data_IF_170456658686
#
_entry.id   IF_170456658686
#
_cell.length_a   1.000
_cell.length_b   1.000
_cell.length_c   1.000
_cell.angle_alpha   90.00
_cell.angle_beta   90.00
_cell.angle_gamma   90.00
#
_symmetry.space_group_name_H-M   'P 1'
#
loop_
_entity.id
_entity.type
_entity.pdbx_description
1 polymer ?
#
# COMPACT_ATOMS: atom_id res chain seq x y z
N UNK A 1 3.81 -4.33 -3.07
CA UNK A 1 4.98 -4.30 -4.32
C UNK A 1 5.38 -3.00 -5.30
N UNK A 2 4.47 -2.61 -6.02
CA UNK A 2 4.54 -1.25 -6.87
C UNK A 2 5.35 0.35 -5.61
N UNK A 3 4.83 0.07 -4.76
CA UNK A 3 5.08 0.95 -3.60
C UNK A 3 6.20 0.95 -3.14
N UNK A 4 6.63 -0.50 -2.91
CA UNK A 4 8.06 -0.51 -2.36
C UNK A 4 9.08 -0.55 -2.98
N UNK A 5 8.72 -0.68 -4.52
CA UNK A 5 9.88 -1.07 -5.10
C UNK A 5 10.14 0.61 -5.54
N UNK A 6 9.26 2.09 -5.92
CA UNK A 6 9.27 3.25 -5.93
C UNK A 6 9.58 3.57 -4.52
N UNK A 7 9.68 3.40 -3.64
CA UNK A 7 10.27 3.69 -2.23
C UNK A 7 11.57 3.42 -2.40
N UNK A 8 11.80 2.35 -2.64
CA UNK A 8 13.06 2.00 -2.97
C UNK A 8 14.30 2.94 -3.56
N UNK A 9 13.89 3.08 -5.21
CA UNK A 9 14.33 3.48 -6.20
C UNK A 9 14.65 5.06 -5.92
N UNK A 10 13.26 5.76 -5.23
CA UNK A 10 13.05 7.79 -4.72
C UNK A 10 13.83 7.23 -3.54
N UNK A 11 14.12 6.62 -2.76
CA UNK A 11 15.40 6.58 -1.54
C UNK A 11 16.93 6.86 -1.56
N UNK A 12 17.16 6.55 -3.07
CA UNK A 12 18.47 6.87 -3.17
C UNK A 12 18.94 7.88 -4.39
N UNK A 13 17.44 9.03 -4.43
CA UNK A 13 17.46 10.44 -4.98
C UNK A 13 17.50 10.76 -3.48
N UNK A 14 17.32 10.83 -2.62
CA UNK A 14 17.58 11.62 -1.20
C UNK A 14 18.66 12.41 -1.04
N UNK A 15 18.86 13.52 -0.99
CA UNK A 15 20.00 13.83 0.02
C UNK A 15 21.02 12.57 1.09
N UNK A 16 22.25 12.47 1.49
CA UNK A 16 22.30 11.89 1.76
C UNK A 16 21.91 11.49 3.59
N UNK A 17 21.97 13.19 4.23
CA UNK A 17 21.33 13.34 5.63
C UNK A 17 20.08 13.09 5.27
N UNK A 18 19.30 12.86 4.76
CA UNK A 18 17.51 12.19 4.75
C UNK A 18 17.41 10.72 4.63
N UNK A 19 18.38 9.92 4.47
CA UNK A 19 19.06 8.56 3.76
C UNK A 19 18.96 7.43 5.33
N UNK A 20 18.14 7.96 6.52
CA UNK A 20 17.60 7.19 7.38
C UNK A 20 16.13 6.32 6.60
N UNK A 21 15.96 5.24 7.56
CA UNK A 21 14.90 4.36 7.38
C UNK A 21 13.53 4.93 6.92
N UNK A 22 12.95 4.45 5.99
CA UNK A 22 11.28 5.33 5.24
C UNK A 22 10.37 4.91 6.65
N UNK A 23 9.36 5.31 6.77
CA UNK A 23 8.40 5.76 8.21
C UNK A 23 7.99 4.52 8.11
N UNK A 24 7.68 3.33 7.60
CA UNK A 24 6.80 2.26 7.55
C UNK A 24 8.03 1.89 9.51
N UNK A 25 9.13 1.52 8.42
CA UNK A 25 10.37 0.96 9.80
C UNK A 25 10.62 1.86 11.03
N UNK A 26 10.16 3.29 10.79
CA UNK A 26 10.23 3.92 11.91
C UNK A 26 9.19 3.84 13.22
N UNK A 27 7.39 3.67 12.29
CA UNK A 27 6.43 3.23 12.95
C UNK A 27 6.59 2.00 13.62
N UNK A 28 7.11 0.91 13.23
CA UNK A 28 7.41 -0.29 13.76
C UNK A 28 8.55 -0.25 15.41
N UNK A 29 10.18 0.39 14.83
CA UNK A 29 10.67 0.83 15.67
C UNK A 29 9.91 2.00 16.91
N UNK A 30 8.76 2.80 17.03
CA UNK A 30 8.78 3.33 18.10
C UNK A 30 7.43 2.45 18.72
N UNK A 31 6.41 1.68 18.26
CA UNK A 31 5.78 1.01 18.61
C UNK A 31 6.42 -0.62 19.47
N UNK A 32 7.61 -1.10 18.99
CA UNK A 32 8.18 -2.47 19.16
C UNK A 32 9.52 -1.81 19.53
N UNK A 33 9.84 -0.88 20.87
CA UNK A 33 11.26 -0.32 20.95
C UNK A 33 12.21 -0.98 21.61
N UNK A 34 11.58 -2.52 21.92
CA UNK A 34 12.64 -3.98 22.42
C UNK A 34 12.84 -4.67 21.53
N UNK A 35 12.08 -4.41 20.34
CA UNK A 35 12.32 -5.83 19.48
C UNK A 35 13.88 -5.88 19.08
N UNK A 36 14.51 -7.49 18.77
CA UNK A 36 15.58 -7.53 17.59
C UNK A 36 14.88 -6.88 16.26
N UNK A 37 16.09 -6.22 15.34
CA UNK A 37 16.05 -5.70 14.53
C UNK A 37 15.69 -6.59 13.55
N UNK A 38 15.94 -8.04 13.46
CA UNK A 38 15.48 -9.21 12.84
C UNK A 38 13.92 -9.13 12.96
N UNK A 39 13.40 -9.29 13.80
CA UNK A 39 11.84 -8.99 13.74
C UNK A 39 11.11 -7.72 13.44
N UNK A 40 11.72 -6.42 13.78
CA UNK A 40 11.37 -4.95 13.21
C UNK A 40 11.24 -5.55 11.70
N UNK A 41 12.21 -6.02 11.11
CA UNK A 41 12.00 -6.03 9.55
C UNK A 41 11.07 -6.52 9.52
N UNK A 42 10.97 -7.96 9.79
CA UNK A 42 9.87 -8.60 9.56
C UNK A 42 8.22 -7.84 10.01
N UNK A 43 8.13 -7.19 10.80
CA UNK A 43 6.34 -6.64 11.40
C UNK A 43 7.00 -5.74 10.52
N UNK A 44 7.94 -4.82 9.94
CA UNK A 44 7.87 -3.71 8.86
C UNK A 44 6.48 -4.24 7.84
N UNK A 45 7.75 -5.37 7.24
CA UNK A 45 7.49 -5.63 5.88
C UNK A 45 6.11 -6.55 5.97
N UNK A 46 5.48 -6.75 6.81
CA UNK A 46 4.02 -7.66 7.55
C UNK A 46 3.49 -5.99 7.48
N UNK A 47 3.16 -5.26 8.18
CA UNK A 47 2.56 -3.92 8.65
C UNK A 47 1.95 -3.60 7.41
N UNK A 48 3.37 -3.18 6.28
CA UNK A 48 3.05 -2.66 4.99
C UNK A 48 2.51 -3.21 4.15
N UNK A 49 2.57 -4.51 3.91
CA UNK A 49 1.84 -5.36 3.24
C UNK A 49 0.39 -5.54 3.45
N UNK A 50 -0.11 -5.70 4.94
CA UNK A 50 -1.40 -6.06 5.40
C UNK A 50 -1.95 -4.80 5.20
N UNK A 51 -1.50 -3.28 6.10
CA UNK A 51 -2.29 -2.31 5.65
C UNK A 51 -2.78 -2.13 4.44
N UNK A 52 -1.59 -2.02 3.25
CA UNK A 52 -2.10 -1.94 2.15
C UNK A 52 -2.83 -3.14 1.62
N UNK A 53 -2.85 -4.03 1.72
CA UNK A 53 -4.00 -4.69 1.42
C UNK A 53 -5.72 -4.42 1.90
N UNK A 54 -5.81 -4.34 3.18
CA UNK A 54 -6.68 -4.02 3.99
C UNK A 54 -7.19 -2.48 3.09
N UNK A 55 -6.54 -1.72 3.37
CA UNK A 55 -6.87 -0.30 2.41
C UNK A 55 -6.95 -0.47 1.07
N UNK A 56 -6.31 -1.70 0.25
CA UNK A 56 -6.81 -1.51 -0.96
C UNK A 56 -8.11 -2.43 -1.48
N UNK A 57 -8.44 -3.28 -0.48
CA UNK A 57 -9.69 -3.94 -0.55
C UNK A 57 -11.04 -2.91 -0.13
N UNK A 58 -10.66 -2.21 0.99
CA UNK A 58 -11.49 -0.45 0.90
C UNK A 58 -12.24 -0.49 -0.24
N UNK A 59 -10.83 0.06 -1.18
CA UNK A 59 -11.29 0.66 -2.64
C UNK A 59 -11.73 -0.10 -3.52
N UNK A 60 -11.58 -1.44 -3.49
CA UNK A 60 -12.60 -2.02 -4.51
C UNK A 60 -14.09 -1.91 -4.37
N UNK A 61 -14.64 -1.90 -2.57
CA UNK A 61 -16.08 -1.40 -2.53
C UNK A 61 -16.56 -0.03 -2.98
N UNK A 62 -15.09 0.18 -3.47
CA UNK A 62 -16.28 2.27 -3.44
C UNK A 62 -16.57 2.05 -4.48
N UNK A 63 -18.00 3.00 -5.39
CA UNK A 63 -18.56 3.31 -6.54
C UNK A 63 -17.58 3.84 -7.61
N UNK A 64 -17.55 3.19 -8.60
CA UNK A 64 -16.72 2.78 -9.64
C UNK A 64 -16.60 4.73 -10.24
N UNK A 65 -17.81 5.34 -9.90
CA UNK A 65 -17.53 6.55 -10.40
C UNK A 65 -16.58 7.93 -9.39
N UNK A 66 -16.26 7.22 -8.25
CA UNK A 66 -15.49 8.02 -7.46
C UNK A 66 -13.90 7.40 -6.93
N UNK A 67 -13.55 6.44 -8.19
CA UNK A 67 -13.07 4.94 -8.11
C UNK A 67 -11.41 5.87 -8.38
N UNK A 68 -10.98 6.85 -8.25
CA UNK A 68 -10.03 7.45 -8.90
C UNK A 68 -8.62 6.92 -7.76
N UNK A 69 -8.02 5.49 -8.41
CA UNK A 69 -6.70 5.44 -7.66
C UNK A 69 -5.54 6.23 -7.14
N UNK A 70 -4.87 7.22 -7.72
CA UNK A 70 -4.04 8.37 -7.58
C UNK A 70 -4.85 9.26 -6.31
N UNK A 71 -5.84 9.74 -6.39
CA UNK A 71 -6.33 10.33 -5.97
C UNK A 71 -6.89 9.07 -3.98
N UNK A 72 -7.50 8.48 -4.39
CA UNK A 72 -6.88 7.28 -3.37
C UNK A 72 -5.78 7.44 -2.26
N UNK A 73 -4.79 6.78 -2.91
CA UNK A 73 -3.29 6.90 -2.68
C UNK A 73 -3.33 8.00 -1.74
N UNK A 74 -3.34 9.15 -2.60
CA UNK A 74 -3.00 10.45 -1.55
C UNK A 74 -3.70 10.34 -0.79
N UNK A 75 -5.18 10.14 -0.47
CA UNK A 75 -6.09 10.39 1.02
C UNK A 75 -5.75 9.07 1.76
N UNK A 76 -5.40 8.04 1.24
CA UNK A 76 -4.54 7.23 2.55
C UNK A 76 -3.29 7.42 2.88
N UNK A 77 -2.30 8.30 2.22
CA UNK A 77 -1.30 8.84 2.81
C UNK A 77 -1.89 10.29 3.83
N UNK A 78 -2.46 10.95 3.65
CA UNK A 78 -2.90 12.27 4.02
C UNK A 78 -3.96 11.40 4.98
N UNK A 79 -4.65 10.95 5.59
CA UNK A 79 -5.21 10.46 6.79
C UNK A 79 -4.35 9.54 7.19
N UNK A 80 -3.06 8.93 7.12
CA UNK A 80 -2.20 7.89 8.19
C UNK A 80 -1.31 9.07 8.42
N UNK A 81 -0.38 10.52 7.40
CA UNK A 81 0.27 11.10 7.94
C UNK A 81 0.03 12.17 8.50
N UNK A 82 -1.86 12.48 8.55
CA UNK A 82 -1.43 13.67 9.47
C UNK A 82 -3.13 13.33 10.05
N UNK A 83 -3.30 12.28 10.11
CA UNK A 83 -4.36 11.54 10.90
C UNK A 83 -3.59 10.59 12.17
N UNK A 84 -4.06 9.49 11.80
CA UNK A 84 -3.91 8.79 13.11
C UNK A 84 -2.24 8.22 13.46
N UNK A 85 -1.42 8.48 12.77
CA UNK A 85 -0.27 8.64 13.43
C UNK A 85 0.26 9.71 14.25
N UNK A 86 0.29 10.81 13.76
CA UNK A 86 0.34 11.77 14.58
C UNK A 86 -0.79 12.24 16.08
N UNK A 87 -1.79 11.55 15.65
CA UNK A 87 -2.50 11.33 16.96
C UNK A 87 -2.62 10.51 17.66
N UNK A 88 -1.46 9.36 17.92
CA UNK A 88 -1.17 7.99 18.69
C UNK A 88 0.27 8.48 18.94
N UNK A 89 1.22 9.92 18.50
CA UNK A 89 2.26 10.20 19.10
C UNK A 89 3.21 9.01 18.39
N UNK A 90 3.24 8.17 16.79
CA UNK A 90 3.75 7.25 16.83
C UNK A 90 5.25 7.85 15.54
N UNK A 91 4.61 9.04 15.16
CA UNK A 91 5.43 9.73 14.10
C UNK A 91 5.42 11.43 14.51
N UNK A 92 5.83 12.73 14.45
CA UNK A 92 6.51 13.80 14.25
C UNK A 92 5.46 13.89 13.01
N UNK A 93 4.10 14.96 13.02
CA UNK A 93 3.50 15.01 11.97
C UNK A 93 4.51 15.20 10.22
N UNK A 94 3.96 15.03 9.63
CA UNK A 94 4.62 14.91 8.55
C UNK A 94 5.31 16.61 8.06
N UNK A 95 4.59 17.72 8.20
CA UNK A 95 4.88 18.62 7.94
C UNK A 95 6.25 19.33 8.91
N UNK A 96 6.88 18.20 9.64
CA UNK A 96 8.44 18.79 10.43
C UNK A 96 9.37 17.63 9.66
N UNK A 97 9.08 16.98 8.87
CA UNK A 97 9.69 15.90 7.90
C UNK A 97 10.50 16.95 6.72
N UNK A 98 11.74 16.40 6.44
CA UNK A 98 11.98 17.04 5.22
C UNK A 98 11.54 17.19 3.56
N UNK A 99 10.81 18.18 3.45
CA UNK A 99 10.02 17.96 2.51
C UNK A 99 10.04 16.92 1.12
N UNK A 100 11.76 16.86 1.09
CA UNK A 100 11.71 15.84 -0.09
C UNK A 100 11.38 14.12 0.31
N UNK A 101 11.09 13.81 1.69
CA UNK A 101 10.58 12.52 2.08
C UNK A 101 8.88 12.48 1.98
N UNK A 102 8.52 14.02 2.18
CA UNK A 102 7.05 14.09 2.05
C UNK A 102 6.83 13.56 1.01
N UNK A 103 7.21 14.62 -0.16
CA UNK A 103 7.30 13.91 -1.77
C UNK A 103 7.48 12.71 -2.21
N UNK A 104 8.70 12.51 -1.37
CA UNK A 104 8.93 10.62 -2.21
C UNK A 104 7.62 10.00 -1.51
N UNK A 105 6.86 10.07 -0.36
CA UNK A 105 6.25 9.52 0.15
C UNK A 105 4.80 9.67 -0.36
N UNK A 106 4.17 10.77 -0.77
CA UNK A 106 3.14 11.44 -1.42
C UNK A 106 3.09 10.27 -3.11
N UNK A 107 4.54 10.84 -3.41
CA UNK A 107 4.56 9.86 -4.86
C UNK A 107 4.77 8.11 -4.93
N UNK A 108 5.20 7.80 -3.75
CA UNK A 108 5.03 6.22 -3.63
C UNK A 108 3.61 6.14 -3.39
N UNK A 109 2.89 6.45 -2.69
CA UNK A 109 1.37 6.66 -2.82
C UNK A 109 0.47 6.80 -4.22
N UNK A 110 1.03 7.56 -4.88
CA UNK A 110 0.39 7.83 -6.42
C UNK A 110 0.52 6.52 -6.95
N UNK A 111 1.34 5.74 -7.30
CA UNK A 111 2.11 4.98 -7.76
C UNK A 111 1.42 3.48 -7.49
N UNK A 112 1.50 3.64 -5.72
CA UNK A 112 0.06 2.59 -5.29
C UNK A 112 -0.89 2.77 -6.02
N UNK A 113 -1.62 3.85 -5.70
CA UNK A 113 -3.04 4.36 -6.51
C UNK A 113 -3.35 3.79 -7.70
N UNK A 114 -2.21 4.03 -8.85
CA UNK A 114 -2.14 4.03 -9.77
C UNK A 114 -2.32 2.47 -9.85
N UNK A 115 -1.26 1.49 -9.65
CA UNK A 115 -1.32 -0.39 -9.59
C UNK A 115 -2.40 -0.55 -9.19
N UNK A 116 -2.86 -0.61 -7.42
CA UNK A 116 -4.08 -0.88 -7.68
C UNK A 116 -5.14 -0.76 -8.21
N UNK A 117 -5.59 0.26 -8.93
CA UNK A 117 -6.74 0.79 -9.90
C UNK A 117 -6.40 0.16 -11.02
N UNK A 118 -5.40 -0.19 -11.51
CA UNK A 118 -4.95 -0.75 -12.67
C UNK A 118 -5.42 -2.85 -12.42
N UNK A 119 -4.97 -2.92 -11.17
CA UNK A 119 -5.13 -4.25 -10.92
C UNK A 119 -6.54 -4.64 -11.09
N UNK A 120 -7.10 -3.87 -10.20
CA UNK A 120 -8.42 -4.33 -10.00
C UNK A 120 -9.68 -4.12 -11.59
N UNK A 121 -9.19 -3.32 -11.90
CA UNK A 121 -9.65 -3.14 -13.46
C UNK A 121 -9.09 -4.56 -14.25
N UNK A 122 -7.98 -4.91 -14.08
CA UNK A 122 -7.91 -6.20 -14.58
C UNK A 122 -8.44 -7.30 -14.28
N UNK A 123 -8.83 -7.37 -12.86
CA UNK A 123 -9.83 -8.34 -12.21
C UNK A 123 -10.79 -8.66 -12.63
N UNK A 124 -11.44 -7.52 -12.57
CA UNK A 124 -12.82 -6.82 -13.25
C UNK A 124 -12.99 -7.25 -14.70
N UNK A 125 -12.03 -7.16 -15.49
CA UNK A 125 -12.17 -8.05 -17.22
C UNK A 125 -11.61 -9.09 -17.05
N UNK A 126 -11.15 -10.10 -16.22
CA UNK A 126 -10.86 -11.33 -16.05
C UNK A 126 -12.17 -12.36 -15.66
N UNK A 127 -12.81 -11.79 -14.83
CA UNK A 127 -13.99 -11.87 -14.00
C UNK A 127 -15.40 -12.27 -15.31
N UNK A 128 -15.28 -11.37 -16.16
CA UNK A 128 -16.09 -11.48 -17.27
C UNK A 128 -15.19 -12.04 -18.57
N UNK A 129 -14.28 -12.26 -18.08
CA UNK A 129 -13.84 -13.23 -19.62
C UNK A 129 -13.09 -14.73 -19.05
N UNK A 130 -12.31 -14.58 -18.42
CA UNK A 130 -10.85 -15.83 -18.29
C UNK A 130 -11.97 -16.86 -17.64
N UNK A 131 -12.50 -16.02 -16.37
CA UNK A 131 -13.31 -16.43 -15.53
C UNK A 131 -14.60 -17.05 -15.77
N UNK A 132 -15.08 -16.94 -16.26
CA UNK A 132 -16.69 -17.04 -17.10
C UNK A 132 -16.73 -17.29 -18.09
N UNK A 133 -16.06 -17.40 -18.72
CA UNK A 133 -16.37 -18.13 -20.34
C UNK A 133 -15.88 -19.72 -20.21
N UNK A 134 -17.11 -20.48 -20.81
CA UNK A 134 -17.19 -21.73 -21.16
C UNK A 134 -17.87 -22.54 -19.75
N UNK A 135 -18.46 -23.67 -19.92
CA UNK A 135 -18.53 -24.35 -19.14
C UNK A 135 -17.74 -25.53 -18.46
N UNK A 136 -18.06 -25.18 -17.35
CA UNK A 136 -16.92 -26.12 -16.19
C UNK A 136 -16.89 -27.31 -16.25
N UNK A 137 -15.67 -28.13 -16.75
CA UNK A 137 -15.55 -29.56 -17.51
C UNK A 137 -15.63 -30.31 -16.86
N UNK A 138 -15.23 -30.08 -14.97
CA UNK A 138 -15.78 -30.76 -14.04
C UNK A 138 -16.83 -30.58 -13.06
N UNK A 139 -17.72 -30.15 -13.36
CA UNK A 139 -18.94 -29.69 -13.27
C UNK A 139 -19.86 -30.63 -13.84
N UNK A 140 -19.41 -31.04 -15.26
CA UNK A 140 -20.21 -32.08 -16.29
C UNK A 140 -19.61 -33.05 -15.57
N UNK A 141 -18.62 -33.90 -15.34
CA UNK A 141 -18.03 -35.26 -15.15
C UNK A 141 -18.48 -35.52 -13.76
N UNK A 142 -18.79 -35.37 -12.97
CA UNK A 142 -19.61 -35.30 -11.50
C UNK A 142 -20.68 -35.45 -11.55
N UNK A 143 -21.26 -35.14 -12.62
CA UNK A 143 -22.74 -35.82 -12.85
C UNK A 143 -23.62 -37.03 -13.64
N UNK A 144 -22.65 -37.83 -14.09
CA UNK A 144 -22.21 -39.01 -14.66
C UNK A 144 -22.24 -40.14 -13.34
N UNK A 145 -22.04 -39.88 -12.63
CA UNK A 145 -22.28 -40.99 -11.47
C UNK A 145 -23.37 -40.64 -10.74
#
# INVERSE_FOLDING_TARGET
MAMTAAMRQMFFLLKNEHRYPLPPREIMAQMHAKAPERTLRTETVLAHFSFGAATGALYALLPRRLSSGPAYGVLVWALSYLGWIPALCILSPATKHPMQRNLLMVAAHVVWGLALSGSLRELDRSAHSVFSRGVSRDAISGRRK
#
